data_IF_161282445495
#
_entry.id   IF_161282445495
#
_cell.length_a   1.000
_cell.length_b   1.000
_cell.length_c   1.000
_cell.angle_alpha   90.00
_cell.angle_beta   90.00
_cell.angle_gamma   90.00
#
_symmetry.space_group_name_H-M   'P 1'
#
loop_
_entity.id
_entity.type
_entity.pdbx_description
1 polymer ?
#
# COMPACT_ATOMS: atom_id res chain seq x y z
N UNK A 1 -27.18 15.03 17.45
CA UNK A 1 -26.28 16.18 18.46
C UNK A 1 -26.97 17.32 19.18
N UNK A 2 -28.53 16.99 18.63
CA UNK A 2 -29.51 18.16 19.81
C UNK A 2 -29.46 17.49 21.13
N UNK A 3 -29.22 16.15 21.66
CA UNK A 3 -29.81 15.85 22.82
C UNK A 3 -28.36 15.83 23.55
N UNK A 4 -27.45 15.85 23.54
CA UNK A 4 -26.19 15.76 24.29
C UNK A 4 -25.88 17.19 24.86
N UNK A 5 -26.12 18.19 24.71
CA UNK A 5 -25.86 19.60 24.90
C UNK A 5 -26.85 20.18 26.06
N UNK A 6 -28.00 19.24 26.61
CA UNK A 6 -29.19 19.27 27.14
C UNK A 6 -28.78 18.74 28.45
N UNK A 7 -28.11 17.20 28.42
CA UNK A 7 -27.48 16.98 29.48
C UNK A 7 -26.85 16.94 30.34
N UNK A 8 -27.01 18.03 30.73
CA UNK A 8 -25.71 19.10 32.14
C UNK A 8 -25.66 18.50 33.42
N UNK A 9 -26.21 17.01 33.31
CA UNK A 9 -25.64 16.20 34.49
C UNK A 9 -24.98 14.69 34.42
N UNK A 10 -24.45 15.36 32.41
CA UNK A 10 -24.14 13.80 31.96
C UNK A 10 -22.25 14.15 33.00
N UNK A 11 -22.46 12.64 33.33
CA UNK A 11 -20.65 12.59 34.31
C UNK A 11 -20.08 12.24 32.75
N UNK A 12 -18.71 12.86 33.40
CA UNK A 12 -17.58 12.39 32.71
C UNK A 12 -17.32 11.12 32.07
N UNK A 13 -17.51 10.18 31.25
CA UNK A 13 -16.66 9.58 30.26
C UNK A 13 -15.11 9.58 30.65
N UNK A 14 -14.09 8.94 31.51
CA UNK A 14 -13.14 8.96 31.15
C UNK A 14 -12.60 7.70 29.96
N UNK A 15 -12.20 7.38 29.14
CA UNK A 15 -11.69 6.37 28.16
C UNK A 15 -10.59 5.60 28.11
N UNK A 16 -10.29 4.69 29.43
CA UNK A 16 -8.94 4.04 29.36
C UNK A 16 -8.85 3.00 28.83
N UNK A 17 -9.85 2.28 27.87
CA UNK A 17 -9.99 0.80 26.92
C UNK A 17 -8.85 0.63 26.49
N UNK A 18 -7.64 1.61 25.87
CA UNK A 18 -6.30 1.63 25.40
C UNK A 18 -5.70 2.29 26.15
N UNK A 19 -4.37 1.42 26.55
CA UNK A 19 -3.36 2.01 27.31
C UNK A 19 -2.01 2.91 26.61
N UNK A 20 -2.06 2.00 25.57
CA UNK A 20 -0.81 1.65 24.24
C UNK A 20 -1.46 1.66 22.89
N UNK A 21 -0.37 2.59 21.99
CA UNK A 21 -0.37 1.84 20.55
C UNK A 21 1.25 2.22 19.99
N UNK A 22 1.90 0.94 20.28
CA UNK A 22 3.39 1.33 20.02
C UNK A 22 3.49 0.70 18.33
N UNK A 23 3.93 0.85 18.05
CA UNK A 23 4.56 0.80 16.42
C UNK A 23 5.93 -0.37 16.91
N UNK A 24 5.80 -1.41 16.34
CA UNK A 24 6.85 -2.46 16.27
C UNK A 24 6.98 -3.02 14.88
N UNK A 25 8.70 -3.12 14.52
CA UNK A 25 9.15 -3.55 13.00
C UNK A 25 9.53 -4.92 12.73
N UNK A 26 8.70 -5.84 12.13
CA UNK A 26 8.92 -6.71 11.87
C UNK A 26 9.67 -6.94 10.39
N UNK A 27 10.94 -7.68 10.45
CA UNK A 27 11.58 -7.91 9.41
C UNK A 27 11.19 -9.27 8.68
N UNK A 28 11.55 -9.06 6.89
CA UNK A 28 11.48 -10.16 6.44
C UNK A 28 12.20 -12.14 6.83
N UNK A 29 11.38 -12.82 6.77
CA UNK A 29 11.71 -14.26 7.29
C UNK A 29 12.92 -14.76 6.33
N UNK A 30 14.27 -15.41 6.30
CA UNK A 30 15.24 -15.53 5.92
C UNK A 30 15.93 -14.99 4.68
N UNK A 31 15.38 -13.60 4.18
CA UNK A 31 16.03 -13.02 2.70
C UNK A 31 16.86 -12.49 2.87
N UNK A 32 18.13 -13.12 2.21
CA UNK A 32 19.61 -12.34 2.58
C UNK A 32 19.21 -11.60 1.36
N UNK A 33 18.74 -11.51 0.19
CA UNK A 33 18.63 -10.29 -0.96
C UNK A 33 17.14 -9.84 -1.19
N UNK A 34 17.18 -8.78 -1.81
CA UNK A 34 15.98 -8.44 -2.05
C UNK A 34 16.15 -7.69 -3.91
N UNK A 35 16.18 -8.91 -4.63
CA UNK A 35 16.67 -9.17 -6.00
C UNK A 35 15.07 -8.80 -6.70
N UNK A 36 15.33 -8.45 -8.18
CA UNK A 36 14.16 -8.67 -9.40
C UNK A 36 13.63 -10.13 -9.20
N UNK A 37 12.67 -10.81 -8.97
CA UNK A 37 11.80 -11.75 -9.31
C UNK A 37 11.70 -12.12 -7.30
N UNK A 38 12.55 -11.63 -6.72
CA UNK A 38 12.39 -12.40 -4.93
C UNK A 38 10.95 -12.19 -4.73
N UNK A 39 10.54 -13.18 -3.69
CA UNK A 39 9.17 -13.50 -2.99
C UNK A 39 9.63 -12.86 -1.52
N UNK A 40 9.12 -11.69 -0.88
CA UNK A 40 9.36 -11.23 0.47
C UNK A 40 8.69 -11.53 1.29
N UNK A 41 8.76 -11.94 1.99
CA UNK A 41 7.77 -12.39 3.08
C UNK A 41 7.82 -11.83 4.80
N UNK A 42 6.96 -11.30 5.06
CA UNK A 42 7.21 -10.43 6.38
C UNK A 42 5.75 -10.43 7.56
N UNK A 43 6.69 -12.18 8.20
CA UNK A 43 5.67 -12.77 8.84
C UNK A 43 5.55 -12.14 10.45
N UNK A 44 3.90 -11.50 10.69
CA UNK A 44 3.83 -11.86 11.85
C UNK A 44 3.53 -13.31 13.24
N UNK A 45 4.73 -13.31 13.83
CA UNK A 45 3.87 -14.89 14.53
C UNK A 45 3.71 -15.31 15.82
N UNK A 46 3.79 -13.95 16.53
CA UNK A 46 2.97 -13.81 18.01
C UNK A 46 1.47 -14.16 17.94
N UNK A 47 0.65 -15.04 18.05
CA UNK A 47 -0.33 -15.30 18.62
C UNK A 47 -0.74 -14.18 19.95
N UNK A 48 0.08 -13.89 20.86
CA UNK A 48 -0.26 -12.99 21.90
C UNK A 48 -0.87 -11.56 21.78
N UNK A 49 -0.57 -11.07 20.27
CA UNK A 49 -0.26 -9.34 20.45
C UNK A 49 -1.63 -8.95 19.26
N UNK A 50 -2.34 -7.95 19.89
CA UNK A 50 -3.39 -7.26 19.23
C UNK A 50 -2.71 -6.35 17.95
N UNK A 51 -2.67 -6.62 16.85
CA UNK A 51 -2.19 -5.35 16.14
C UNK A 51 -3.67 -4.54 14.93
N UNK A 52 -2.67 -3.31 14.98
CA UNK A 52 -4.11 -2.72 14.18
C UNK A 52 -3.04 -2.32 12.39
N UNK A 53 -3.98 -3.61 11.66
CA UNK A 53 -3.10 -3.05 10.50
C UNK A 53 -3.37 -1.82 9.74
N UNK A 54 -4.35 -1.24 9.60
CA UNK A 54 -4.56 -0.13 9.03
C UNK A 54 -3.68 1.07 9.18
N UNK A 55 -3.17 1.27 11.19
CA UNK A 55 -2.28 1.95 10.96
C UNK A 55 -1.03 1.61 10.53
N UNK A 56 -0.87 0.79 10.44
CA UNK A 56 0.39 0.23 9.51
C UNK A 56 1.06 1.08 8.40
N UNK A 57 2.92 0.61 8.41
CA UNK A 57 3.25 0.99 7.45
C UNK A 57 4.37 -0.27 6.56
N UNK A 58 4.92 0.13 5.95
CA UNK A 58 6.15 -0.60 4.75
C UNK A 58 7.01 0.52 5.14
N UNK A 59 7.96 -0.12 5.47
CA UNK A 59 9.03 0.87 5.77
C UNK A 59 10.27 0.20 4.16
N UNK A 60 10.66 1.01 3.45
CA UNK A 60 11.61 0.37 2.29
C UNK A 60 12.80 1.57 2.33
N UNK A 61 13.91 1.07 2.52
CA UNK A 61 15.66 1.80 2.74
C UNK A 61 16.06 1.07 1.41
N UNK A 62 17.34 2.11 0.64
CA UNK A 62 17.83 1.60 -0.89
C UNK A 62 18.61 2.33 -1.06
N UNK A 63 18.94 2.27 -2.48
CA UNK A 63 19.83 3.41 -3.24
C UNK A 63 20.20 3.32 -4.57
N UNK A 64 19.96 4.41 -5.50
CA UNK A 64 20.32 3.96 -6.73
C UNK A 64 21.64 3.48 -7.21
N UNK A 65 22.00 3.06 -8.07
CA UNK A 65 23.10 2.83 -8.61
C UNK A 65 23.61 2.66 -9.99
N UNK A 66 24.69 3.26 -10.65
CA UNK A 66 24.56 2.64 -12.51
C UNK A 66 25.35 1.59 -12.59
N UNK A 67 25.64 0.90 -13.37
CA UNK A 67 26.09 -0.55 -13.65
C UNK A 67 27.77 -0.23 -13.15
N UNK A 68 28.53 1.10 -13.34
CA UNK A 68 29.83 1.06 -12.78
C UNK A 68 30.08 1.33 -11.01
N UNK A 69 28.49 1.61 -10.21
CA UNK A 69 28.88 1.52 -9.15
C UNK A 69 28.47 3.00 -8.88
N UNK A 70 28.61 3.93 -9.41
CA UNK A 70 28.46 5.56 -9.42
C UNK A 70 26.98 5.77 -9.30
N UNK A 71 26.46 7.53 -8.42
CA UNK A 71 25.09 7.40 -8.36
C UNK A 71 24.56 8.33 -9.38
N UNK A 72 23.52 7.97 -9.76
CA UNK A 72 22.77 8.45 -11.10
C UNK A 72 22.33 9.96 -11.18
N UNK A 73 22.78 10.28 -11.98
CA UNK A 73 22.88 12.28 -11.90
C UNK A 73 21.36 12.90 -12.65
N UNK A 74 20.55 11.99 -13.65
CA UNK A 74 19.97 12.52 -14.80
C UNK A 74 18.35 11.54 -14.06
N UNK A 75 18.72 10.80 -13.17
CA UNK A 75 17.73 9.38 -12.92
C UNK A 75 16.59 10.15 -11.57
N UNK A 76 15.69 9.76 -11.73
CA UNK A 76 14.98 9.79 -10.56
C UNK A 76 13.61 8.79 -10.72
N UNK A 77 12.69 8.60 -9.60
CA UNK A 77 11.86 7.98 -9.55
C UNK A 77 10.69 8.73 -9.56
N UNK A 78 10.03 7.61 -10.24
CA UNK A 78 8.26 8.79 -11.03
C UNK A 78 7.26 8.88 -9.70
N UNK A 79 6.51 9.13 -9.90
CA UNK A 79 5.26 9.68 -9.00
C UNK A 79 5.15 7.96 -8.47
N UNK A 80 5.21 7.80 -7.52
CA UNK A 80 4.59 6.64 -6.77
C UNK A 80 5.53 5.64 -7.27
N UNK A 81 6.73 5.95 -7.48
CA UNK A 81 7.95 4.77 -8.25
C UNK A 81 8.63 3.71 -7.32
N UNK A 82 8.45 3.85 -6.18
CA UNK A 82 8.20 2.95 -4.72
C UNK A 82 7.23 1.84 -4.99
N UNK A 83 6.60 1.50 -5.47
CA UNK A 83 5.27 0.62 -5.45
C UNK A 83 5.96 -0.26 -6.89
N UNK A 84 5.89 0.85 -8.11
CA UNK A 84 6.05 0.09 -8.97
C UNK A 84 7.73 -0.80 -9.69
N UNK A 85 7.98 -0.89 -8.58
CA UNK A 85 9.30 -2.24 -7.59
C UNK A 85 8.52 -3.42 -7.66
N UNK A 86 7.18 -3.53 -7.02
CA UNK A 86 6.85 -4.88 -6.87
C UNK A 86 5.45 -5.02 -8.00
N UNK A 87 5.50 -6.65 -8.07
CA UNK A 87 4.50 -7.07 -8.93
C UNK A 87 3.19 -7.29 -8.34
N UNK A 88 3.67 -7.66 -6.94
CA UNK A 88 2.02 -8.21 -6.13
C UNK A 88 2.46 -8.06 -4.80
N UNK A 89 1.89 -7.14 -3.68
CA UNK A 89 1.76 -7.36 -2.90
C UNK A 89 -0.03 -8.25 -1.80
N UNK A 90 0.16 -8.59 -0.99
CA UNK A 90 -0.85 -9.30 -0.50
C UNK A 90 -0.47 -9.40 0.80
N UNK A 91 -1.74 -9.69 1.60
CA UNK A 91 -2.08 -9.61 2.99
C UNK A 91 -2.77 -11.02 3.39
N UNK A 92 -2.00 -11.86 4.37
CA UNK A 92 -2.72 -13.36 4.68
C UNK A 92 -3.01 -13.02 6.21
N UNK A 93 -3.79 -13.92 6.69
CA UNK A 93 -4.15 -14.22 7.47
C UNK A 93 -4.55 -15.29 8.35
N UNK A 94 -3.52 -15.77 8.90
CA UNK A 94 -3.64 -17.43 9.27
C UNK A 94 -3.08 -18.58 8.07
N UNK A 95 -2.45 -18.11 7.15
CA UNK A 95 -2.57 -18.52 5.70
C UNK A 95 -3.33 -18.57 4.70
N UNK A 96 -4.85 -17.67 4.44
CA UNK A 96 -5.51 -17.22 3.57
C UNK A 96 -5.28 -15.71 3.35
N UNK A 97 -5.52 -15.71 2.05
CA UNK A 97 -5.59 -14.30 1.38
C UNK A 97 -6.41 -13.32 1.58
N UNK A 98 -6.04 -12.57 2.41
CA UNK A 98 -7.81 -11.66 2.60
C UNK A 98 -7.71 -10.53 1.62
N UNK A 99 -6.38 -10.08 1.22
CA UNK A 99 -6.73 -8.83 0.37
C UNK A 99 -5.25 -9.00 -0.67
N UNK A 100 -5.15 -8.52 -2.15
CA UNK A 100 -4.10 -8.86 -2.96
C UNK A 100 -4.26 -7.71 -4.14
N UNK A 101 -3.27 -7.06 -4.15
CA UNK A 101 -3.56 -5.85 -5.91
C UNK A 101 -1.96 -6.46 -6.13
N UNK A 102 -2.19 -6.84 -7.40
CA UNK A 102 -1.41 -6.53 -9.02
C UNK A 102 -1.47 -5.25 -9.24
N UNK A 103 -0.18 -5.16 -9.65
CA UNK A 103 0.78 -4.00 -9.89
C UNK A 103 0.95 -3.20 -8.78
N UNK A 104 1.01 -3.29 -7.86
CA UNK A 104 0.80 -1.80 -6.58
C UNK A 104 1.01 -0.71 -7.30
N UNK A 105 2.09 -0.42 -8.13
CA UNK A 105 2.42 1.11 -8.77
C UNK A 105 1.08 1.35 -9.24
N UNK A 106 0.89 0.52 -10.59
CA UNK A 106 -0.38 1.06 -11.32
C UNK A 106 -1.58 1.34 -10.65
N UNK A 107 -2.01 0.24 -10.04
CA UNK A 107 -3.35 0.32 -9.19
C UNK A 107 -3.14 1.18 -7.91
N UNK A 108 -2.40 1.97 -7.54
CA UNK A 108 -2.37 2.58 -6.52
C UNK A 108 -2.37 3.99 -6.89
N UNK A 109 -1.93 4.48 -7.91
CA UNK A 109 -1.20 5.16 -8.55
C UNK A 109 -2.93 5.96 -9.74
N UNK A 110 -3.56 4.59 -10.33
CA UNK A 110 -4.74 5.06 -10.71
C UNK A 110 -6.18 5.39 -9.79
N UNK A 111 -6.30 5.02 -8.71
CA UNK A 111 -6.57 5.05 -7.32
C UNK A 111 -6.41 6.55 -7.21
N UNK A 112 -5.02 6.62 -6.45
CA UNK A 112 -4.52 7.86 -5.94
C UNK A 112 -4.76 8.81 -6.56
N UNK A 113 -5.04 9.13 -7.99
CA UNK A 113 -5.35 10.33 -8.72
C UNK A 113 -6.90 10.26 -8.37
N UNK A 114 -7.66 9.13 -8.75
CA UNK A 114 -9.37 9.58 -8.60
C UNK A 114 -9.91 9.80 -6.93
N UNK A 115 -8.81 9.90 -5.78
CA UNK A 115 -9.67 9.77 -4.61
C UNK A 115 -9.01 10.69 -3.79
N UNK A 116 -7.50 10.90 -3.97
CA UNK A 116 -6.92 11.94 -3.04
C UNK A 116 -7.37 12.85 -3.00
N UNK A 117 -7.70 13.92 -2.17
CA UNK A 117 -7.46 15.34 -2.33
C UNK A 117 -6.00 15.81 -1.81
N UNK A 118 -6.16 17.07 -1.64
CA UNK A 118 -4.71 17.85 -1.90
C UNK A 118 -4.15 17.65 -1.08
N UNK A 119 -4.91 17.70 0.36
CA UNK A 119 -4.36 16.99 1.90
C UNK A 119 -3.66 15.82 2.24
N UNK A 120 -4.87 15.17 1.73
CA UNK A 120 -4.45 13.31 1.48
C UNK A 120 -2.53 13.29 0.31
N UNK A 121 -2.93 14.27 -0.80
CA UNK A 121 -1.83 13.83 -1.17
C UNK A 121 -0.63 14.46 -0.61
N UNK A 122 -0.26 15.71 -0.17
CA UNK A 122 0.60 16.48 0.75
C UNK A 122 1.11 15.23 1.81
N UNK A 123 0.45 14.75 2.36
CA UNK A 123 0.59 13.10 3.73
C UNK A 123 0.99 12.33 3.08
N UNK A 124 1.35 12.06 1.96
CA UNK A 124 1.90 11.04 0.78
C UNK A 124 3.31 11.51 0.24
N UNK A 125 3.54 12.42 0.52
CA UNK A 125 5.08 12.71 -0.07
C UNK A 125 6.11 11.93 0.62
N UNK A 126 5.78 11.88 1.35
CA UNK A 126 7.10 10.83 2.44
C UNK A 126 6.77 9.24 1.47
N UNK A 127 5.91 8.89 0.97
CA UNK A 127 5.99 7.53 0.54
C UNK A 127 5.85 7.72 -1.11
N UNK A 128 6.42 8.54 -1.63
CA UNK A 128 6.92 8.61 -2.80
C UNK A 128 5.52 9.29 -3.79
N UNK A 129 3.99 9.55 -3.29
CA UNK A 129 3.65 10.05 -4.08
C UNK A 129 3.55 11.85 -4.17
N UNK A 130 3.74 12.24 -5.77
CA UNK A 130 4.22 13.15 -6.08
C UNK A 130 3.49 13.57 -7.35
N UNK A 131 2.71 13.68 -7.32
CA UNK A 131 1.53 13.74 -8.66
C UNK A 131 1.92 15.12 -9.45
N UNK A 132 1.78 15.68 -10.55
CA UNK A 132 2.22 16.34 -11.38
C UNK A 132 0.99 17.63 -11.16
N UNK A 133 0.01 17.61 -11.05
CA UNK A 133 -1.03 18.62 -10.42
C UNK A 133 -0.31 19.75 -8.89
N UNK A 134 -0.01 18.79 -8.19
CA UNK A 134 0.92 19.38 -7.38
C UNK A 134 1.79 20.50 -7.14
N UNK A 135 2.33 20.43 -8.45
CA UNK A 135 3.24 21.25 -8.95
C UNK A 135 2.81 22.70 -9.13
N UNK A 136 2.27 23.54 -8.74
CA UNK A 136 1.52 24.88 -8.83
C UNK A 136 1.18 25.69 -7.63
N UNK A 137 2.22 25.05 -6.56
CA UNK A 137 2.11 26.08 -5.09
C UNK A 137 3.31 26.98 -5.50
N UNK A 138 2.88 28.19 -6.26
CA UNK A 138 3.91 29.20 -6.58
C UNK A 138 4.58 29.05 -5.58
N UNK A 139 5.85 29.21 -5.93
CA UNK A 139 7.29 29.23 -5.00
C UNK A 139 7.93 28.20 -4.33
N UNK A 140 7.43 26.59 -4.80
CA UNK A 140 8.15 25.83 -4.39
C UNK A 140 9.00 24.99 -5.48
N UNK A 141 10.21 25.11 -6.05
CA UNK A 141 10.92 24.64 -7.03
C UNK A 141 11.00 22.86 -7.45
N UNK A 142 10.71 22.76 -8.84
CA UNK A 142 10.46 21.28 -8.95
C UNK A 142 11.56 20.70 -8.92
N UNK A 143 13.26 20.95 -8.00
CA UNK A 143 14.07 20.38 -7.80
C UNK A 143 13.98 20.01 -6.22
N UNK A 144 12.80 20.24 -5.41
CA UNK A 144 12.77 19.47 -4.24
C UNK A 144 11.71 18.32 -4.33
N UNK A 145 11.69 17.58 -5.62
CA UNK A 145 10.98 16.51 -4.97
C UNK A 145 11.89 14.84 -5.50
N UNK A 146 13.12 15.02 -5.40
CA UNK A 146 13.98 13.57 -5.10
C UNK A 146 13.58 13.19 -3.81
N UNK A 147 13.25 11.52 -3.99
CA UNK A 147 13.49 10.68 -2.82
C UNK A 147 14.74 10.67 -3.05
N UNK A 148 16.15 10.66 -3.42
CA UNK A 148 16.89 10.40 -3.49
C UNK A 148 17.67 11.91 -3.47
N UNK A 149 18.69 11.15 -2.53
CA UNK A 149 19.33 11.88 -1.92
C UNK A 149 20.79 12.50 -2.88
N UNK A 150 21.89 13.07 -2.24
CA UNK A 150 22.90 13.33 -3.10
C UNK A 150 23.58 11.99 -3.36
N UNK A 151 23.65 11.47 -2.41
CA UNK A 151 24.79 9.92 -2.68
C UNK A 151 23.96 8.74 -3.20
N UNK A 152 22.34 8.89 -3.80
CA UNK A 152 21.39 8.16 -4.02
C UNK A 152 21.07 6.93 -3.51
N UNK A 153 20.97 7.47 -1.86
CA UNK A 153 19.70 6.82 -0.62
C UNK A 153 18.60 7.42 -1.34
N UNK A 154 18.01 6.52 -0.63
CA UNK A 154 16.27 6.68 -0.25
C UNK A 154 15.69 5.55 0.75
N UNK A 155 14.94 6.48 1.51
CA UNK A 155 13.89 5.73 2.50
C UNK A 155 12.43 6.67 2.25
N UNK A 156 11.42 5.37 2.35
CA UNK A 156 10.39 5.78 2.52
C UNK A 156 9.49 4.94 3.32
N UNK A 157 8.20 5.87 3.69
CA UNK A 157 6.94 4.91 4.60
C UNK A 157 5.86 5.15 3.61
N UNK A 158 5.60 3.56 3.33
CA UNK A 158 4.47 3.61 2.98
C UNK A 158 2.97 3.04 3.09
N UNK A 159 2.01 3.59 3.78
CA UNK A 159 0.82 3.42 4.53
C UNK A 159 -0.02 2.36 4.36
N UNK A 160 -0.25 0.84 4.93
CA UNK A 160 -0.59 -0.16 4.16
C UNK A 160 -2.09 0.26 3.52
N UNK A 161 -3.03 1.31 4.06
CA UNK A 161 -3.88 1.76 3.53
C UNK A 161 -3.76 2.56 1.94
N UNK A 162 -2.40 2.47 1.30
CA UNK A 162 -1.90 3.11 0.57
C UNK A 162 -2.58 2.09 -0.76
N UNK A 163 -1.77 0.90 -0.14
CA UNK A 163 -1.26 -0.02 -1.17
C UNK A 163 -2.52 -1.40 -1.07
N UNK A 164 -3.12 -1.33 -0.15
CA UNK A 164 -4.29 -2.60 -0.24
C UNK A 164 -6.07 -1.92 0.40
N UNK A 165 -6.85 -2.45 -0.03
CA UNK A 165 -8.20 -1.98 0.66
C UNK A 165 -8.61 -2.17 1.39
N UNK A 166 -8.10 -3.26 2.10
CA UNK A 166 -8.24 -4.22 3.64
C UNK A 166 -7.58 -2.99 4.66
N UNK A 167 -6.36 -2.30 4.24
CA UNK A 167 -5.78 -1.45 5.07
C UNK A 167 -6.24 -0.15 4.96
N UNK A 168 -7.10 0.36 4.06
CA UNK A 168 -7.98 1.58 3.76
C UNK A 168 -9.27 1.72 4.50
N UNK A 169 -10.15 0.51 4.71
CA UNK A 169 -11.22 0.41 5.24
C UNK A 169 -11.26 -0.52 6.50
N UNK A 170 -10.64 -1.47 6.81
CA UNK A 170 -10.75 -1.94 7.96
C UNK A 170 -10.15 -1.35 9.13
N UNK A 171 -11.05 -1.13 10.32
CA UNK A 171 -10.16 0.11 11.34
C UNK A 171 -10.33 -0.49 12.64
N UNK A 172 -10.28 -1.88 12.60
CA UNK A 172 -10.34 -2.79 13.78
C UNK A 172 -8.99 -3.53 14.04
N UNK A 173 -8.82 -4.24 15.24
CA UNK A 173 -7.69 -4.44 15.89
C UNK A 173 -7.84 -5.93 14.98
N UNK A 174 -7.00 -6.73 14.68
CA UNK A 174 -6.29 -8.03 14.62
C UNK A 174 -6.21 -9.43 15.94
N UNK A 175 -6.38 -10.17 16.56
CA UNK A 175 -6.82 -11.03 17.73
C UNK A 175 -5.95 -11.74 17.27
N UNK A 176 -5.24 -12.62 17.80
CA UNK A 176 -4.52 -13.64 18.43
C UNK A 176 -4.37 -14.57 16.68
N UNK A 177 -4.03 -14.02 15.75
CA UNK A 177 -3.77 -14.62 14.42
C UNK A 177 -2.30 -14.72 13.55
N UNK A 178 -1.80 -15.45 13.53
CA UNK A 178 -0.62 -15.46 12.75
C UNK A 178 -1.14 -14.53 11.01
N UNK A 179 -0.27 -13.30 10.82
CA UNK A 179 -0.08 -12.40 9.77
C UNK A 179 1.22 -12.05 8.83
N UNK A 180 1.22 -12.60 7.63
CA UNK A 180 1.83 -12.24 6.89
C UNK A 180 2.02 -11.71 5.69
N UNK A 181 2.73 -10.34 5.32
CA UNK A 181 2.70 -9.11 4.48
C UNK A 181 3.36 -9.99 3.31
N UNK A 182 2.79 -10.49 2.38
CA UNK A 182 4.06 -11.04 0.96
C UNK A 182 4.28 -9.58 -0.40
N UNK A 183 5.51 -9.33 -0.59
CA UNK A 183 5.91 -8.69 -1.60
C UNK A 183 6.15 -9.36 -2.74
N UNK A 184 6.10 -9.50 -4.05
CA UNK A 184 6.48 -10.14 -5.17
C UNK A 184 7.41 -8.84 -5.72
N UNK A 185 8.62 -9.17 -5.83
CA UNK A 185 9.61 -8.00 -6.35
C UNK A 185 9.75 -8.04 -8.24
N UNK A 186 9.38 -6.92 -8.49
CA UNK A 186 8.99 -7.41 -10.19
C UNK A 186 10.47 -7.67 -10.58
N UNK A 187 10.29 -7.94 -12.03
CA UNK A 187 10.82 -8.45 -12.72
C UNK A 187 12.34 -7.77 -13.57
N UNK A 188 11.78 -6.26 -13.76
CA UNK A 188 12.54 -5.40 -14.27
C UNK A 188 12.11 -3.96 -13.25
N UNK A 189 13.12 -2.73 -12.89
CA UNK A 189 12.89 -1.47 -12.05
C UNK A 189 12.46 -0.16 -13.30
N UNK A 190 12.24 -0.78 -14.84
CA UNK A 190 12.12 0.27 -15.47
C UNK A 190 10.95 1.30 -15.29
N UNK A 191 10.20 0.86 -14.94
CA UNK A 191 8.53 1.14 -14.53
C UNK A 191 8.81 2.36 -12.87
N UNK A 192 9.55 2.13 -12.85
CA UNK A 192 9.77 3.24 -11.59
C UNK A 192 10.31 4.13 -11.87
N UNK A 193 11.18 4.42 -12.58
CA UNK A 193 12.37 5.61 -13.20
C UNK A 193 12.26 6.19 -13.98
N UNK A 194 12.45 7.76 -14.09
CA UNK A 194 12.59 8.08 -15.46
C UNK A 194 14.07 8.75 -15.22
N UNK A 195 14.96 8.89 -16.40
CA UNK A 195 15.82 9.24 -16.79
C UNK A 195 15.69 9.98 -17.86
N UNK A 196 16.25 11.79 -17.30
CA UNK A 196 16.23 12.86 -18.56
C UNK A 196 17.27 12.88 -19.33
N UNK A 197 18.14 12.24 -19.11
CA UNK A 197 19.34 11.85 -20.21
C UNK A 197 19.54 11.29 -21.38
N UNK A 198 19.97 11.30 -22.95
CA UNK A 198 20.52 10.80 -23.74
C UNK A 198 21.43 10.80 -24.18
N UNK A 199 22.24 9.57 -24.47
CA UNK A 199 21.91 8.24 -24.06
C UNK A 199 21.09 7.84 -22.62
N UNK A 200 19.87 6.89 -22.36
CA UNK A 200 19.30 7.21 -21.23
C UNK A 200 20.67 6.24 -20.17
N UNK A 201 20.57 6.78 -19.08
CA UNK A 201 21.52 6.01 -17.87
C UNK A 201 20.71 4.37 -17.57
N UNK A 202 21.66 3.77 -17.20
CA UNK A 202 21.25 2.58 -17.31
C UNK A 202 21.54 2.30 -15.67
N UNK A 203 20.31 2.36 -14.79
CA UNK A 203 20.15 2.15 -13.46
C UNK A 203 19.58 0.91 -12.48
N UNK A 204 20.36 0.45 -11.62
CA UNK A 204 19.62 -0.38 -10.88
C UNK A 204 19.01 -0.16 -9.68
N UNK A 205 17.92 -0.50 -8.92
CA UNK A 205 17.68 0.06 -7.62
C UNK A 205 17.91 -1.07 -6.79
N UNK A 206 19.04 -0.91 -5.98
CA UNK A 206 19.41 -1.89 -4.66
C UNK A 206 18.71 -1.43 -3.29
N UNK A 207 17.59 -2.51 -2.95
CA UNK A 207 16.97 -2.51 -1.55
C UNK A 207 17.81 -2.93 -0.55
N UNK A 208 18.26 -2.03 0.60
CA UNK A 208 18.66 -2.03 1.65
C UNK A 208 17.69 -2.66 2.69
N UNK A 209 17.09 -2.44 2.79
CA UNK A 209 16.21 -2.89 4.24
C UNK A 209 14.33 -2.82 3.44
N UNK A 210 13.69 -3.76 3.51
CA UNK A 210 12.09 -3.96 3.86
C UNK A 210 11.92 -4.00 4.83
N UNK A 211 11.07 -3.35 5.93
CA UNK A 211 10.57 -3.93 7.26
C UNK A 211 9.17 -3.54 6.78
N UNK A 212 8.09 -4.32 7.92
CA UNK A 212 6.76 -3.67 8.28
C UNK A 212 6.42 -3.18 9.54
N UNK A 213 6.09 -2.46 9.85
CA UNK A 213 5.82 -1.58 10.87
C UNK A 213 4.34 -1.66 11.37
N UNK A 214 3.93 -2.24 12.39
CA UNK A 214 2.80 -2.58 12.56
C UNK A 214 2.36 -1.70 14.31
N UNK A 215 1.32 -1.28 14.61
CA UNK A 215 1.09 -0.67 15.75
C UNK A 215 0.68 -1.96 16.13
N UNK A 216 1.08 -2.43 18.03
CA UNK A 216 0.40 -3.02 18.96
C UNK A 216 0.14 -2.43 19.54
N UNK A 217 -1.59 -2.64 20.04
CA UNK A 217 -2.20 -2.40 21.03
C UNK A 217 -2.51 -3.11 22.33
N UNK A 218 -1.79 -2.30 23.07
CA UNK A 218 -2.33 -2.41 24.95
C UNK A 218 -3.25 -2.07 24.87
N UNK A 219 -4.43 -2.75 25.49
CA UNK A 219 -5.63 -2.77 26.32
C UNK A 219 -5.91 -2.78 27.94
N UNK A 220 -6.56 -2.22 28.11
CA UNK A 220 -7.15 -2.21 29.93
C UNK A 220 -7.37 -3.86 29.98
N UNK A 221 -6.88 -4.51 31.14
CA UNK A 221 -7.00 -5.66 31.94
C UNK A 221 -8.41 -6.32 31.57
N UNK A 222 -9.50 -5.02 31.89
CA UNK A 222 -11.17 -5.27 31.55
C UNK A 222 -11.46 -5.78 30.13
N UNK A 223 -10.92 -4.70 29.14
CA UNK A 223 -10.88 -5.15 27.57
C UNK A 223 -10.79 -5.99 27.51
N UNK A 224 -9.18 -6.41 27.60
CA UNK A 224 -8.48 -7.81 27.67
C UNK A 224 -9.44 -8.80 27.63
N UNK A 225 -9.70 -8.79 29.24
CA UNK A 225 -11.05 -10.18 28.99
C UNK A 225 -12.12 -9.94 28.54
N UNK A 226 -13.12 -9.02 27.92
CA UNK A 226 -13.81 -9.13 26.82
C UNK A 226 -13.18 -9.62 25.32
N UNK A 227 -11.87 -9.12 25.47
CA UNK A 227 -11.23 -9.54 23.63
C UNK A 227 -11.43 -11.18 24.00
N UNK A 228 -10.38 -11.61 25.00
CA UNK A 228 -10.46 -12.58 25.18
C UNK A 228 -11.58 -14.04 25.19
N UNK A 229 -13.02 -13.15 25.36
CA UNK A 229 -14.09 -14.03 25.58
C UNK A 229 -15.03 -13.78 24.64
N UNK A 230 -14.41 -13.40 23.36
CA UNK A 230 -14.62 -13.36 22.15
C UNK A 230 -13.91 -14.27 21.04
N UNK A 231 -12.75 -14.67 21.65
CA UNK A 231 -11.76 -15.56 21.35
C UNK A 231 -12.17 -17.02 21.70
N UNK A 232 -13.11 -16.65 22.83
CA UNK A 232 -13.01 -18.64 23.61
C UNK A 232 -14.80 -18.79 22.95
N UNK A 233 -15.41 -17.82 22.84
CA UNK A 233 -16.76 -18.17 21.75
C UNK A 233 -16.21 -18.51 20.28
N UNK A 234 -15.54 -18.72 19.82
CA UNK A 234 -15.36 -18.81 18.37
C UNK A 234 -16.06 -17.54 17.46
N UNK A 235 -16.41 -16.78 18.17
CA UNK A 235 -17.09 -15.05 17.15
C UNK A 235 -16.46 -14.89 15.93
N UNK A 236 -17.41 -15.11 14.67
CA UNK A 236 -16.87 -15.23 13.70
C UNK A 236 -16.62 -13.42 13.42
N UNK A 237 -15.91 -13.24 12.64
CA UNK A 237 -15.38 -11.49 12.68
C UNK A 237 -15.57 -11.49 11.08
N UNK A 238 -16.64 -10.33 10.66
CA UNK A 238 -16.92 -10.20 9.59
C UNK A 238 -15.73 -8.80 9.30
N UNK A 239 -14.87 -9.09 7.68
CA UNK A 239 -14.23 -8.13 7.16
C UNK A 239 -14.64 -7.47 6.15
N UNK A 240 -14.93 -6.80 6.34
CA UNK A 240 -15.57 -5.68 4.91
C UNK A 240 -14.76 -4.37 4.79
N UNK A 241 -13.95 -4.81 3.34
CA UNK A 241 -13.52 -3.27 2.49
C UNK A 241 -13.38 -3.67 1.45
N UNK A 242 -12.90 -3.04 0.76
CA UNK A 242 -13.32 -2.81 -0.94
C UNK A 242 -11.86 -3.30 -1.38
N UNK A 243 -11.48 -4.34 -2.34
CA UNK A 243 -10.74 -5.26 -3.28
C UNK A 243 -10.80 -4.19 -4.38
N UNK A 244 -9.70 -4.41 -4.79
CA UNK A 244 -9.10 -3.48 -5.54
C UNK A 244 -8.80 -4.99 -6.97
N UNK A 245 -9.12 -4.33 -8.25
CA UNK A 245 -8.40 -5.71 -9.36
C UNK A 245 -8.39 -4.69 -10.44
N UNK A 246 -7.22 -5.21 -10.92
CA UNK A 246 -6.52 -4.68 -11.80
C UNK A 246 -6.68 -5.33 -13.33
N UNK A 247 -7.26 -4.57 -14.52
CA UNK A 247 -7.32 -5.45 -15.49
C UNK A 247 -6.38 -4.90 -16.61
N UNK A 248 -5.37 -5.05 -16.75
CA UNK A 248 -4.33 -4.71 -18.10
C UNK A 248 -4.28 -5.49 -19.15
N UNK A 249 -4.63 -4.38 -20.45
CA UNK A 249 -4.25 -4.63 -21.59
C UNK A 249 -2.85 -4.33 -22.44
N UNK A 250 -1.71 -5.14 -22.33
CA UNK A 250 -0.63 -4.53 -22.82
C UNK A 250 -0.14 -3.89 -24.66
N UNK A 251 -1.11 -4.40 -24.93
CA UNK A 251 -1.47 -4.30 -26.59
C UNK A 251 -2.45 -3.24 -27.05
N UNK A 252 -2.52 -2.29 -27.41
CA UNK A 252 -3.78 -1.61 -27.81
C UNK A 252 -3.85 -2.01 -29.01
N UNK A 253 -5.05 -3.07 -29.86
CA UNK A 253 -4.95 -2.92 -30.63
C UNK A 253 -5.90 -1.61 -31.33
N UNK A 254 -5.81 -1.75 -32.81
CA UNK A 254 -6.44 -0.38 -33.53
C UNK A 254 -7.68 -1.08 -33.91
N UNK A 255 -8.68 -1.00 -32.55
CA UNK A 255 -10.04 -0.99 -32.28
C UNK A 255 -10.82 0.27 -31.85
N UNK A 256 -11.70 0.75 -32.02
CA UNK A 256 -12.81 1.91 -31.43
C UNK A 256 -13.74 0.98 -29.82
N UNK A 257 -13.62 -0.27 -30.26
CA UNK A 257 -14.78 -1.06 -28.85
C UNK A 257 -13.37 -2.08 -28.16
N UNK A 258 -13.76 -2.22 -27.04
CA UNK A 258 -13.25 -2.92 -25.99
C UNK A 258 -13.83 -3.97 -25.38
N UNK A 259 -13.62 -4.83 -24.95
CA UNK A 259 -14.50 -5.51 -24.43
C UNK A 259 -13.89 -6.36 -22.83
N UNK A 260 -14.10 -5.79 -21.89
CA UNK A 260 -13.17 -6.55 -19.79
C UNK A 260 -14.45 -7.25 -19.73
N UNK A 261 -13.79 -8.44 -19.60
CA UNK A 261 -14.77 -9.19 -18.53
C UNK A 261 -14.53 -9.21 -17.06
N UNK A 262 -15.50 -8.23 -16.38
CA UNK A 262 -15.69 -8.54 -15.33
C UNK A 262 -16.43 -9.90 -14.38
N UNK A 263 -15.58 -10.33 -13.36
CA UNK A 263 -16.07 -11.79 -12.64
C UNK A 263 -16.29 -11.18 -11.38
N UNK A 264 -17.32 -11.21 -11.08
CA UNK A 264 -18.01 -11.24 -9.73
C UNK A 264 -19.01 -12.53 -8.97
N UNK A 265 -18.73 -12.70 -7.72
CA UNK A 265 -19.40 -13.83 -6.90
C UNK A 265 -20.77 -13.05 -6.48
N UNK A 266 -21.67 -13.54 -6.87
CA UNK A 266 -23.04 -13.60 -6.44
C UNK A 266 -22.89 -13.43 -4.89
N UNK A 267 -23.43 -12.27 -4.55
CA UNK A 267 -23.72 -12.03 -3.01
C UNK A 267 -23.02 -11.26 -1.92
N UNK A 268 -21.27 -11.57 -2.84
CA UNK A 268 -20.15 -11.29 -1.70
C UNK A 268 -19.09 -10.23 -2.21
N UNK A 269 -19.51 -10.36 -3.64
CA UNK A 269 -18.47 -8.82 -4.31
C UNK A 269 -19.44 -7.89 -4.92
N UNK A 270 -19.56 -6.86 -5.04
CA UNK A 270 -20.25 -6.21 -5.90
C UNK A 270 -19.11 -4.38 -6.22
N UNK A 271 -19.59 -4.47 -7.56
CA UNK A 271 -18.24 -3.29 -8.16
C UNK A 271 -19.34 -2.57 -7.76
N UNK A 272 -18.13 -1.52 -7.16
CA UNK A 272 -18.94 0.24 -7.43
C UNK A 272 -18.20 1.21 -7.93
N UNK A 273 -16.79 1.10 -8.30
CA UNK A 273 -16.08 2.03 -8.90
C UNK A 273 -15.58 1.23 -10.48
N UNK A 274 -15.36 2.04 -11.62
CA UNK A 274 -14.63 1.67 -12.61
C UNK A 274 -14.13 2.86 -12.86
N UNK A 275 -12.51 2.60 -12.98
CA UNK A 275 -11.67 3.47 -13.44
C UNK A 275 -10.97 3.31 -14.52
N UNK A 276 -11.09 4.49 -15.65
CA UNK A 276 -10.19 4.12 -17.42
C UNK A 276 -9.13 4.45 -16.55
N UNK A 277 -7.86 4.16 -17.10
CA UNK A 277 -6.83 5.18 -17.57
C UNK A 277 -5.97 4.17 -18.84
N UNK A 278 -5.24 5.44 -19.70
CA UNK A 278 -4.77 5.45 -20.85
C UNK A 278 -3.23 5.64 -20.48
N UNK A 279 -1.99 4.54 -20.57
CA UNK A 279 -0.92 5.28 -20.33
C UNK A 279 0.28 4.79 -21.94
N UNK A 280 0.89 5.64 -22.28
CA UNK A 280 1.84 5.67 -22.45
C UNK A 280 3.21 5.06 -22.36
N UNK A 281 4.57 4.34 -22.95
CA UNK A 281 5.55 4.52 -22.78
C UNK A 281 5.88 3.59 -21.59
N UNK A 282 4.80 2.41 -21.60
CA UNK A 282 5.69 1.47 -20.00
C UNK A 282 5.63 0.13 -20.73
N UNK A 283 6.55 -0.74 -19.98
CA UNK A 283 6.83 -1.72 -19.83
C UNK A 283 7.52 -2.52 -21.53
N UNK A 284 7.09 -1.62 -22.27
CA UNK A 284 7.52 -1.35 -23.60
C UNK A 284 6.88 -0.18 -24.89
N UNK A 285 7.60 0.19 -25.81
CA UNK A 285 6.88 1.60 -26.06
C UNK A 285 5.33 1.33 -26.91
N UNK A 286 4.70 0.46 -26.17
CA UNK A 286 3.12 0.95 -26.76
C UNK A 286 1.91 1.25 -25.77
N UNK A 287 1.16 1.73 -26.15
CA UNK A 287 -0.08 2.70 -25.17
C UNK A 287 -1.19 1.04 -24.66
N UNK A 288 -1.04 1.06 -22.80
CA UNK A 288 -1.43 0.25 -22.35
C UNK A 288 -3.20 0.78 -22.15
N UNK A 289 -4.06 -0.08 -22.08
CA UNK A 289 -5.00 0.02 -21.61
C UNK A 289 -5.15 -0.54 -20.04
N UNK A 290 -5.57 0.18 -19.23
CA UNK A 290 -5.45 -0.16 -18.14
C UNK A 290 -7.45 0.27 -17.52
N UNK A 291 -7.77 -0.88 -16.60
CA UNK A 291 -9.29 -0.56 -16.00
C UNK A 291 -9.14 -1.28 -14.54
N UNK A 292 -9.40 -0.61 -13.75
CA UNK A 292 -8.99 -0.68 -12.39
C UNK A 292 -10.47 -0.88 -11.48
N UNK A 293 -10.78 -1.66 -10.85
CA UNK A 293 -12.74 -2.22 -10.49
C UNK A 293 -11.91 -2.53 -8.96
N UNK A 294 -13.44 -1.66 -8.80
CA UNK A 294 -13.75 -1.46 -7.47
C UNK A 294 -14.71 -2.41 -6.54
N UNK A 295 -14.31 -3.84 -5.61
CA UNK A 295 -15.55 -4.50 -5.36
C UNK A 295 -15.68 -4.19 -3.86
N UNK A 296 -16.64 -4.07 -3.42
CA UNK A 296 -17.15 -4.16 -2.20
C UNK A 296 -16.63 -6.04 -1.86
N UNK A 297 -15.97 -6.42 -0.65
CA UNK A 297 -15.65 -7.76 -0.44
C UNK A 297 -16.25 -7.69 1.15
N UNK A 298 -16.53 -9.13 1.59
CA UNK A 298 -17.33 -9.24 2.39
C UNK A 298 -16.00 -10.70 3.06
N UNK A 299 -15.24 -10.45 3.91
CA UNK A 299 -14.72 -11.97 4.70
C UNK A 299 -15.18 -12.38 5.50
N UNK A 300 -16.01 -13.69 5.62
CA UNK A 300 -16.08 -13.91 7.38
C UNK A 300 -15.53 -14.50 7.42
N UNK A 301 -14.23 -14.26 8.86
CA UNK A 301 -13.72 -15.39 9.16
C UNK A 301 -13.75 -16.07 10.63
#
# INVERSE_FOLDING_TARGET
>A
MVAEILNVTEKAVFDNAIINADKHTHQPYANSTFKNNDTIRIPIENEDVYTLPCGSFLYIEGRLLKKDGTVPTNTTFINNGILYLFDEIRYELGGKVIDRVRNPGMTTTMKGYASYNENESKRLINSGWLPPALGAVKGVALHTRNLIDTNGYFNVCIPLRMILGFGEDFRKIILNIRQELVLVRSSTDNNALFCSATPAEEVDVHLDQICWKIPHVSVADAERLKLLRYVDRNLNMELSFRSWELHEYPLLNQSYSHNWTVKTTSQLEKPRFIIFGFQTDKDLLFCTKCMLIFNNRIMVM
#
